data_IF_851683177275
#
_entry.id   IF_851683177275
#
_cell.length_a   1.000
_cell.length_b   1.000
_cell.length_c   1.000
_cell.angle_alpha   90.00
_cell.angle_beta   90.00
_cell.angle_gamma   90.00
#
_symmetry.space_group_name_H-M   'P 1'
#
loop_
_entity.id
_entity.type
_entity.pdbx_description
1 polymer ?
#
# COMPACT_ATOMS: atom_id res chain seq x y z
N UNK A 1 38.68 14.33 8.34
CA UNK A 1 37.37 12.79 8.78
C UNK A 1 37.65 12.41 6.96
N UNK A 2 37.55 10.70 7.09
CA UNK A 2 37.62 9.88 5.98
C UNK A 2 35.99 9.96 5.39
N UNK A 3 35.14 10.12 4.32
CA UNK A 3 34.15 9.16 4.01
C UNK A 3 34.16 7.82 4.16
N UNK A 4 33.74 7.31 4.97
CA UNK A 4 33.69 6.07 5.01
C UNK A 4 32.17 5.07 5.04
N UNK A 5 31.18 6.37 4.77
CA UNK A 5 29.87 5.72 4.57
C UNK A 5 29.65 5.31 2.98
N UNK A 6 29.14 4.18 2.21
CA UNK A 6 29.04 3.70 1.46
C UNK A 6 29.80 3.25 0.71
N UNK A 7 31.17 3.14 1.16
CA UNK A 7 31.99 2.79 0.07
C UNK A 7 32.48 1.04 -0.06
N UNK A 8 31.75 0.27 -0.19
CA UNK A 8 31.36 -1.20 -0.36
C UNK A 8 29.77 -1.24 -0.97
N UNK A 9 29.20 0.34 -0.80
CA UNK A 9 27.76 -0.13 -1.20
C UNK A 9 27.94 0.18 -2.90
N UNK A 10 27.02 -0.62 -3.73
CA UNK A 10 27.42 -0.19 -5.10
C UNK A 10 25.66 0.39 -5.22
N UNK A 11 25.58 1.72 -6.13
CA UNK A 11 24.72 1.81 -6.26
C UNK A 11 23.30 0.87 -6.53
N UNK A 12 22.52 1.43 -5.64
CA UNK A 12 21.13 0.93 -6.02
C UNK A 12 19.94 1.91 -6.23
N UNK A 13 19.21 1.61 -7.39
CA UNK A 13 18.18 2.20 -8.21
C UNK A 13 17.34 3.18 -7.40
N UNK A 14 16.87 3.94 -7.94
CA UNK A 14 15.85 4.38 -6.79
C UNK A 14 14.24 3.37 -6.88
N UNK A 15 13.72 3.32 -6.03
CA UNK A 15 12.28 2.68 -6.16
C UNK A 15 11.28 4.38 -6.69
N UNK A 16 10.10 3.01 -6.91
CA UNK A 16 8.92 4.69 -7.78
C UNK A 16 8.21 4.64 -6.03
N UNK A 17 7.72 6.28 -6.30
CA UNK A 17 6.97 6.74 -4.84
C UNK A 17 5.49 5.79 -5.04
N UNK A 18 4.91 5.95 -3.87
CA UNK A 18 3.62 5.53 -3.73
C UNK A 18 2.44 6.60 -4.70
N UNK A 19 2.79 7.76 -4.80
CA UNK A 19 2.14 8.76 -5.31
C UNK A 19 2.27 8.35 -7.15
N UNK A 20 3.73 8.13 -7.36
CA UNK A 20 3.83 7.66 -8.66
C UNK A 20 3.33 6.44 -9.45
N UNK A 21 3.02 5.37 -8.04
CA UNK A 21 2.66 3.88 -8.96
C UNK A 21 0.98 4.81 -8.88
N UNK A 22 0.72 5.63 -7.96
CA UNK A 22 -1.04 4.93 -7.79
C UNK A 22 -1.09 6.42 -9.40
N UNK A 23 -0.95 6.74 -9.80
CA UNK A 23 -0.86 7.77 -11.03
C UNK A 23 -1.05 6.43 -11.96
N UNK A 24 -0.01 6.11 -12.05
CA UNK A 24 0.11 4.36 -13.25
C UNK A 24 -0.96 3.64 -13.39
N UNK A 25 -1.80 3.30 -11.84
CA UNK A 25 -2.26 2.25 -11.50
C UNK A 25 -3.41 2.75 -10.87
N UNK A 26 -4.12 3.45 -11.64
CA UNK A 26 -5.42 3.92 -10.93
C UNK A 26 -6.32 3.20 -10.46
N UNK A 27 -7.16 3.08 -9.12
CA UNK A 27 -7.76 2.43 -8.99
C UNK A 27 -9.56 2.17 -9.29
N UNK A 28 -9.70 1.61 -9.82
CA UNK A 28 -11.61 1.32 -10.23
C UNK A 28 -12.66 2.03 -9.52
N UNK A 29 -13.32 2.57 -9.81
CA UNK A 29 -14.60 2.28 -8.73
C UNK A 29 -14.93 0.88 -8.54
N UNK A 30 -15.11 -0.06 -9.31
CA UNK A 30 -15.33 -1.32 -8.54
C UNK A 30 -14.54 -1.53 -7.99
N UNK A 31 -13.24 -2.11 -7.79
CA UNK A 31 -12.27 -2.31 -6.50
C UNK A 31 -12.35 -1.18 -5.40
N UNK A 32 -12.42 -0.17 -5.85
CA UNK A 32 -12.79 1.21 -4.55
C UNK A 32 -14.26 0.47 -3.70
N UNK A 33 -15.17 0.60 -4.36
CA UNK A 33 -16.51 0.34 -4.23
C UNK A 33 -16.33 -1.36 -2.94
N UNK A 34 -15.82 -2.63 -3.77
CA UNK A 34 -15.42 -3.89 -3.29
C UNK A 34 -14.38 -4.29 -1.97
N UNK A 35 -13.37 -2.83 -1.97
CA UNK A 35 -12.58 -2.79 -0.52
C UNK A 35 -13.17 -2.47 0.30
N UNK A 36 -14.02 -1.51 -0.20
CA UNK A 36 -15.11 -0.55 1.07
C UNK A 36 -16.31 -1.35 1.50
N UNK A 37 -16.86 -2.34 0.87
CA UNK A 37 -17.82 -3.30 1.40
C UNK A 37 -17.29 -4.13 2.29
N UNK A 38 -16.06 -4.48 1.75
CA UNK A 38 -15.50 -6.05 2.07
C UNK A 38 -14.77 -5.08 3.89
N UNK A 39 -14.34 -4.12 3.80
CA UNK A 39 -14.09 -3.50 5.45
C UNK A 39 -15.27 -3.75 6.37
N UNK A 40 -16.15 -2.80 5.72
CA UNK A 40 -17.49 -3.06 6.29
C UNK A 40 -17.99 -4.40 7.16
N UNK A 41 -17.99 -5.08 6.20
CA UNK A 41 -18.53 -6.21 6.34
C UNK A 41 -17.34 -7.04 7.50
N UNK A 42 -16.16 -7.11 7.35
CA UNK A 42 -15.11 -7.66 8.28
C UNK A 42 -15.22 -6.91 10.05
N UNK A 43 -15.45 -5.13 9.82
CA UNK A 43 -16.09 -5.14 10.51
C UNK A 43 -17.29 -5.07 11.87
N UNK A 44 -18.39 -5.42 10.68
CA UNK A 44 -19.61 -5.99 11.54
C UNK A 44 -19.13 -7.53 11.93
N UNK A 45 -18.65 -8.19 10.94
CA UNK A 45 -18.42 -9.48 11.64
C UNK A 45 -17.27 -9.24 13.37
N UNK A 46 -16.05 -8.29 13.36
CA UNK A 46 -15.72 -8.23 14.53
C UNK A 46 -16.15 -7.66 16.03
N UNK A 47 -17.24 -7.10 15.18
CA UNK A 47 -18.14 -6.22 16.23
C UNK A 47 -19.22 -7.44 16.87
N UNK A 48 -19.41 -8.55 16.38
CA UNK A 48 -20.86 -9.03 16.18
C UNK A 48 -22.05 -8.91 16.14
N UNK A 49 -22.21 -7.78 15.06
CA UNK A 49 -23.41 -7.66 13.97
C UNK A 49 -23.66 -8.55 13.22
N UNK A 50 -22.32 -9.17 12.60
CA UNK A 50 -22.60 -10.23 11.25
C UNK A 50 -22.19 -11.72 12.55
N UNK A 51 -22.55 -12.73 12.32
CA UNK A 51 -22.55 -13.82 13.12
C UNK A 51 -21.98 -14.55 11.99
N UNK A 52 -21.37 -14.10 11.04
CA UNK A 52 -20.56 -15.17 9.78
C UNK A 52 -19.12 -15.14 10.67
#
# INVERSE_FOLDING_TARGET
MDKTDGSRTAHRGSLITPDELTLKLPLSSAITKNVTLSRKRISEILSGRDPR
#
